data_IF_072240358794
#
_entry.id   IF_072240358794
#
_cell.length_a   1.000
_cell.length_b   1.000
_cell.length_c   1.000
_cell.angle_alpha   90.00
_cell.angle_beta   90.00
_cell.angle_gamma   90.00
#
_symmetry.space_group_name_H-M   'P 1'
#
loop_
_entity.id
_entity.type
_entity.pdbx_description
1 polymer ?
#
# COMPACT_ATOMS: atom_id res chain seq x y z
N UNK A 1 7.24 30.34 32.66
CA UNK A 1 6.00 29.14 32.87
C UNK A 1 6.14 28.12 32.21
N UNK A 2 7.14 27.25 33.28
CA UNK A 2 7.59 26.16 33.36
C UNK A 2 7.75 24.74 34.24
N UNK A 3 6.71 24.85 35.05
CA UNK A 3 6.43 24.61 36.21
C UNK A 3 5.40 23.19 35.60
N UNK A 4 4.57 23.26 34.54
CA UNK A 4 3.59 22.31 34.41
C UNK A 4 4.29 20.87 33.38
N UNK A 5 5.61 21.29 32.91
CA UNK A 5 6.62 20.18 31.77
C UNK A 5 7.44 18.94 32.52
N UNK A 6 7.61 19.88 33.71
CA UNK A 6 8.45 18.18 34.56
C UNK A 6 7.69 17.72 35.53
N UNK A 7 6.45 18.38 36.12
CA UNK A 7 5.81 17.57 36.79
C UNK A 7 4.93 16.21 35.55
N UNK A 8 4.72 16.67 34.49
CA UNK A 8 4.05 15.32 34.06
C UNK A 8 5.07 14.37 33.47
N UNK A 9 6.72 14.79 33.29
CA UNK A 9 7.91 13.76 32.81
C UNK A 9 7.57 12.65 34.20
N UNK A 10 8.37 13.35 35.39
CA UNK A 10 7.96 12.71 36.83
C UNK A 10 6.76 11.80 37.12
N UNK A 11 5.68 11.86 36.10
CA UNK A 11 4.47 11.12 36.58
C UNK A 11 4.53 9.76 35.43
N UNK A 12 5.40 9.66 34.79
CA UNK A 12 5.79 9.13 33.50
C UNK A 12 7.26 8.47 33.54
N UNK A 13 7.56 8.35 34.68
CA UNK A 13 9.30 7.69 35.22
C UNK A 13 8.80 6.62 36.13
N UNK A 14 8.04 6.68 37.25
CA UNK A 14 7.60 6.22 38.57
C UNK A 14 6.60 4.90 38.48
N UNK A 15 6.16 4.35 37.29
CA UNK A 15 5.41 3.37 36.61
C UNK A 15 5.80 2.33 36.74
N UNK A 16 6.75 1.70 37.99
CA UNK A 16 7.08 0.14 37.98
C UNK A 16 6.49 -0.53 37.67
N UNK A 17 6.30 -1.76 36.29
CA UNK A 17 6.00 -2.59 36.28
C UNK A 17 6.07 -3.92 37.00
N UNK A 18 5.55 -3.89 38.22
CA UNK A 18 5.40 -5.37 39.08
C UNK A 18 4.62 -6.22 38.58
N UNK A 19 5.68 -7.24 38.29
CA UNK A 19 5.92 -8.98 38.16
C UNK A 19 4.54 -9.44 38.94
N UNK A 20 3.71 -9.49 38.48
CA UNK A 20 2.80 -10.98 39.51
C UNK A 20 1.83 -11.65 38.16
N UNK A 21 2.30 -12.92 38.09
CA UNK A 21 1.33 -14.02 37.44
C UNK A 21 0.34 -14.71 38.56
N UNK A 22 -0.72 -14.34 38.14
CA UNK A 22 -2.08 -14.88 38.59
C UNK A 22 -2.60 -15.46 37.68
N UNK A 23 -2.59 -16.54 37.71
CA UNK A 23 -3.91 -17.63 37.23
C UNK A 23 -5.34 -17.50 37.62
N UNK A 24 -6.37 -17.97 36.77
CA UNK A 24 -7.51 -17.60 36.80
C UNK A 24 -8.65 -17.70 35.58
N UNK A 25 -8.81 -18.90 35.54
CA UNK A 25 -9.47 -19.06 34.39
C UNK A 25 -11.06 -18.64 34.63
N UNK A 26 -11.71 -17.54 34.22
CA UNK A 26 -13.09 -17.61 33.82
C UNK A 26 -13.83 -17.48 32.89
N UNK A 27 -14.55 -17.92 31.81
CA UNK A 27 -15.28 -17.47 30.37
C UNK A 27 -16.48 -16.22 31.08
N UNK A 28 -16.23 -15.31 30.28
CA UNK A 28 -17.64 -14.31 29.94
C UNK A 28 -16.94 -13.47 29.10
N UNK A 29 -17.94 -13.44 27.88
CA UNK A 29 -18.21 -12.54 27.27
C UNK A 29 -17.92 -11.17 26.83
N UNK A 30 -16.76 -10.79 27.22
CA UNK A 30 -16.74 -9.01 26.81
C UNK A 30 -15.56 -8.85 25.90
N UNK A 31 -16.15 -8.19 24.64
CA UNK A 31 -14.61 -7.98 23.61
C UNK A 31 -13.68 -7.13 24.29
N UNK A 32 -12.67 -7.53 24.74
CA UNK A 32 -11.47 -6.62 25.00
C UNK A 32 -11.66 -5.97 23.65
N UNK A 33 -11.77 -4.42 23.82
CA UNK A 33 -11.20 -3.30 23.20
C UNK A 33 -9.25 -3.69 23.42
N UNK A 34 -8.72 -4.57 22.56
CA UNK A 34 -7.25 -4.68 22.54
C UNK A 34 -6.69 -3.52 21.97
N UNK A 35 -6.22 -2.75 23.06
CA UNK A 35 -5.72 -1.34 22.52
C UNK A 35 -4.16 -1.72 22.66
N UNK A 36 -3.74 -2.86 21.77
CA UNK A 36 -3.04 -3.03 21.31
C UNK A 36 -1.65 -2.83 20.88
N UNK A 37 -0.81 -2.24 21.53
CA UNK A 37 0.87 -1.69 21.36
C UNK A 37 1.13 -2.47 20.16
N UNK A 38 1.12 -2.41 19.06
CA UNK A 38 1.50 -3.33 18.04
C UNK A 38 2.96 -2.50 17.79
N UNK A 39 4.03 -3.30 17.40
CA UNK A 39 5.87 -2.95 16.91
C UNK A 39 5.14 -2.25 15.71
N UNK A 40 6.27 -1.43 15.46
CA UNK A 40 6.49 -0.82 14.01
C UNK A 40 6.64 -1.59 12.79
N UNK A 41 6.69 -2.27 12.92
CA UNK A 41 7.60 -3.68 11.85
C UNK A 41 5.73 -4.48 11.45
N UNK A 42 5.18 -4.70 12.68
CA UNK A 42 4.09 -4.93 12.69
C UNK A 42 2.67 -4.07 12.29
N UNK A 43 3.00 -3.13 12.54
CA UNK A 43 2.64 -2.02 11.63
C UNK A 43 2.86 -1.60 10.08
N UNK A 44 4.03 -1.96 9.43
CA UNK A 44 4.45 -2.06 8.01
C UNK A 44 3.99 -3.16 7.23
N UNK A 45 3.67 -4.23 7.94
CA UNK A 45 3.18 -5.60 7.31
C UNK A 45 1.81 -5.47 7.12
N UNK A 46 1.16 -4.85 8.25
CA UNK A 46 -0.24 -4.41 7.80
C UNK A 46 -0.84 -3.32 7.42
N UNK A 47 0.18 -2.08 6.85
CA UNK A 47 0.04 -1.34 6.12
C UNK A 47 0.36 -1.56 4.79
N UNK A 48 1.23 -2.84 4.10
CA UNK A 48 1.18 -3.84 3.13
C UNK A 48 0.46 -4.52 2.29
N UNK A 49 0.20 -5.19 3.11
CA UNK A 49 -1.51 -5.91 2.64
C UNK A 49 -2.39 -5.27 2.40
N UNK A 50 -2.56 -3.81 3.17
CA UNK A 50 -4.15 -2.97 2.58
C UNK A 50 -3.54 -2.03 1.78
N UNK A 51 -2.28 -2.28 1.17
CA UNK A 51 -1.98 -1.57 -0.25
C UNK A 51 -2.83 -2.00 -1.24
N UNK A 52 -3.63 -1.21 -2.09
CA UNK A 52 -4.45 -1.82 -3.14
C UNK A 52 -3.40 -1.16 -4.53
N UNK A 53 -3.20 -2.19 -5.57
CA UNK A 53 -2.67 -2.90 -6.68
C UNK A 53 -3.60 -2.26 -7.73
N UNK A 54 -2.81 -0.95 -8.33
CA UNK A 54 -4.18 -0.61 -9.33
C UNK A 54 -2.94 -1.14 -10.56
N UNK A 55 -3.71 -1.39 -11.64
CA UNK A 55 -3.29 -1.54 -12.94
C UNK A 55 -4.48 -0.99 -14.17
N UNK A 56 -3.79 -0.10 -14.98
CA UNK A 56 -4.53 0.78 -16.49
C UNK A 56 -4.00 -0.10 -17.29
N UNK A 57 -4.86 -0.12 -18.11
CA UNK A 57 -4.06 -1.07 -19.33
C UNK A 57 -5.22 0.13 -20.63
N UNK A 58 -4.23 0.36 -21.52
CA UNK A 58 -4.80 1.03 -22.48
C UNK A 58 -4.76 0.11 -23.95
N UNK A 59 -5.81 0.00 -24.64
CA UNK A 59 -5.77 -1.11 -25.91
C UNK A 59 -6.18 -0.32 -27.26
N UNK A 60 -4.89 -0.42 -28.09
CA UNK A 60 -5.42 -0.17 -28.96
C UNK A 60 -4.79 1.33 -29.35
N UNK A 61 -5.51 1.98 -30.65
CA UNK A 61 -5.15 3.57 -30.46
C UNK A 61 -5.07 4.23 -29.68
N UNK A 62 -6.48 5.05 -29.24
CA UNK A 62 -7.15 5.26 -28.70
C UNK A 62 -6.29 5.27 -27.11
N UNK A 63 -6.87 4.11 -26.63
CA UNK A 63 -6.25 3.31 -25.59
C UNK A 63 -4.40 4.15 -25.16
N UNK A 64 -3.67 3.75 -26.08
CA UNK A 64 -2.44 4.36 -25.71
C UNK A 64 -2.40 5.90 -26.07
N UNK A 65 -3.41 6.70 -26.41
CA UNK A 65 -3.21 7.98 -26.56
C UNK A 65 -3.37 8.38 -25.06
N UNK A 66 -4.62 8.13 -24.90
CA UNK A 66 -4.89 8.17 -22.95
C UNK A 66 -4.10 7.25 -22.12
N UNK A 67 -3.18 6.37 -22.21
CA UNK A 67 -2.22 6.28 -21.41
C UNK A 67 -1.02 7.40 -21.45
N UNK A 68 -0.71 7.59 -22.65
CA UNK A 68 0.47 8.88 -22.70
C UNK A 68 0.61 9.81 -21.85
N UNK A 69 -1.06 10.34 -22.07
CA UNK A 69 -1.52 11.71 -20.99
C UNK A 69 -1.21 11.29 -19.78
N UNK A 70 -2.11 9.79 -19.20
CA UNK A 70 -1.66 9.41 -18.08
C UNK A 70 -0.66 9.96 -17.41
N UNK A 71 0.53 9.61 -17.97
CA UNK A 71 2.01 9.32 -18.25
C UNK A 71 2.45 11.25 -17.60
N UNK A 72 1.98 12.02 -18.98
CA UNK A 72 2.31 13.09 -18.87
C UNK A 72 1.83 13.59 -17.71
N UNK A 73 0.35 13.32 -17.02
CA UNK A 73 0.06 14.06 -16.05
C UNK A 73 0.66 13.56 -14.77
N UNK A 74 1.38 12.72 -14.99
CA UNK A 74 2.09 12.32 -13.26
C UNK A 74 1.96 11.42 -12.61
N UNK A 75 0.19 10.48 -13.17
CA UNK A 75 -0.87 9.37 -12.28
C UNK A 75 0.16 8.74 -11.59
N UNK A 76 0.21 8.64 -10.36
CA UNK A 76 0.80 8.02 -9.33
C UNK A 76 -0.04 6.80 -8.39
N UNK A 77 0.20 5.52 -7.91
CA UNK A 77 0.14 5.01 -7.69
C UNK A 77 -1.01 3.54 -8.32
N UNK A 78 -0.90 3.92 -9.58
CA UNK A 78 -1.35 2.86 -10.64
C UNK A 78 0.15 2.55 -11.70
N UNK A 79 0.31 1.22 -12.45
CA UNK A 79 0.96 0.72 -13.25
C UNK A 79 -0.09 0.97 -14.61
N UNK A 80 0.55 1.74 -15.43
CA UNK A 80 0.56 1.83 -16.64
C UNK A 80 0.94 0.95 -17.60
N UNK A 81 -0.23 0.22 -18.42
CA UNK A 81 0.21 -1.07 -19.38
C UNK A 81 -0.48 -0.16 -21.00
N UNK A 82 0.74 -0.65 -22.56
CA UNK A 82 -0.30 0.01 -23.19
C UNK A 82 -0.01 -1.22 -24.21
N UNK A 83 -1.29 -1.74 -24.65
CA UNK A 83 -1.47 -3.10 -25.48
C UNK A 83 -2.15 -2.56 -27.21
N UNK A 84 -1.04 -2.81 -28.33
CA UNK A 84 -1.51 -2.53 -29.60
C UNK A 84 -0.90 -3.67 -30.44
N UNK A 85 -1.55 -3.63 -31.28
CA UNK A 85 -1.00 -4.38 -32.78
C UNK A 85 -0.45 -3.54 -33.43
N UNK A 86 -0.33 -2.31 -33.77
CA UNK A 86 0.56 -1.29 -33.93
C UNK A 86 1.65 -0.97 -32.80
N UNK A 87 2.97 -1.49 -33.97
CA UNK A 87 4.30 -1.48 -33.45
C UNK A 87 4.28 0.32 -32.79
N UNK A 88 4.69 1.01 -34.16
CA UNK A 88 5.08 2.43 -34.55
C UNK A 88 4.25 3.18 -33.49
N UNK A 89 2.91 3.10 -33.36
CA UNK A 89 2.12 4.05 -32.12
C UNK A 89 2.72 3.22 -30.70
N UNK A 90 2.82 2.09 -30.45
CA UNK A 90 3.45 1.74 -29.26
C UNK A 90 4.65 2.19 -29.19
N UNK A 91 5.59 2.33 -29.80
CA UNK A 91 6.78 2.78 -29.41
C UNK A 91 6.79 4.25 -29.16
N UNK A 92 5.68 5.02 -29.86
CA UNK A 92 5.95 6.51 -29.20
C UNK A 92 4.93 6.74 -27.95
N UNK A 93 4.13 5.93 -27.30
CA UNK A 93 3.96 5.93 -25.94
C UNK A 93 4.31 5.28 -24.63
N UNK A 94 4.74 6.35 -23.76
CA UNK A 94 4.80 6.41 -22.34
C UNK A 94 4.18 5.36 -21.80
N UNK A 95 4.53 4.36 -20.88
CA UNK A 95 4.24 3.70 -20.65
C UNK A 95 5.11 2.70 -19.74
N UNK A 96 4.60 2.31 -18.59
CA UNK A 96 5.75 1.07 -18.07
C UNK A 96 5.65 -0.10 -18.13
N UNK A 97 5.19 -0.65 -19.02
CA UNK A 97 4.98 -2.39 -19.87
C UNK A 97 3.98 -1.52 -21.04
N UNK A 98 4.82 -2.31 -22.22
CA UNK A 98 4.06 -1.98 -23.86
C UNK A 98 4.12 -3.56 -24.09
N UNK A 99 2.63 -3.91 -24.63
CA UNK A 99 2.55 -5.34 -25.20
C UNK A 99 2.17 -5.18 -26.59
N UNK A 100 2.91 -5.78 -27.45
CA UNK A 100 3.03 -5.56 -29.02
C UNK A 100 1.60 -7.05 -29.22
N UNK A 101 0.32 -7.05 -29.27
CA UNK A 101 -0.25 -8.47 -29.90
C UNK A 101 0.15 -8.50 -31.40
N UNK A 102 -0.60 -9.62 -31.22
CA UNK A 102 -0.69 -10.68 -32.86
C UNK A 102 0.85 -11.10 -32.91
N UNK A 103 1.99 -10.88 -32.13
CA UNK A 103 3.46 -11.15 -32.95
C UNK A 103 3.63 -12.84 -32.84
N UNK A 104 2.60 -13.99 -31.84
CA UNK A 104 2.89 -14.81 -31.95
C UNK A 104 1.76 -16.17 -32.45
N UNK A 105 0.95 -15.25 -33.64
CA UNK A 105 -0.52 -16.06 -33.98
C UNK A 105 0.12 -16.85 -35.42
N UNK A 106 1.45 -17.29 -35.29
CA UNK A 106 1.80 -18.04 -36.20
C UNK A 106 2.63 -18.86 -35.87
N UNK A 107 1.70 -20.00 -35.19
CA UNK A 107 2.25 -21.64 -34.59
C UNK A 107 0.87 -22.17 -35.23
N UNK A 108 1.24 -22.71 -36.18
CA UNK A 108 1.15 -24.75 -36.42
C UNK A 108 0.09 -24.63 -38.22
#
# INVERSE_FOLDING_TARGET
MDSLIDDAIDEAEEGEPADAPADGQSADGSESRQTGTMTDDELEDVLQDLQTDITVVGCGGAGGNTINRMHEEGIHGAKLVAANTDVQHLVEIEADTKILMGCLLYTS
#
